data_IF_138088435413
#
_entry.id   IF_138088435413
#
_cell.length_a   1.000
_cell.length_b   1.000
_cell.length_c   1.000
_cell.angle_alpha   90.00
_cell.angle_beta   90.00
_cell.angle_gamma   90.00
#
_symmetry.space_group_name_H-M   'P 1'
#
loop_
_entity.id
_entity.type
_entity.pdbx_description
1 polymer ?
#
# COMPACT_ATOMS: atom_id res chain seq x y z
N UNK A 1 4.91 -6.04 -21.11
CA UNK A 1 5.07 -4.94 -20.00
C UNK A 1 4.49 -3.65 -21.33
N UNK A 2 3.44 -2.98 -20.50
CA UNK A 2 3.16 -1.77 -21.34
C UNK A 2 3.49 -0.79 -20.79
N UNK A 3 3.76 0.23 -21.54
CA UNK A 3 4.11 1.72 -21.28
C UNK A 3 2.85 2.93 -21.61
N UNK A 4 2.36 3.00 -20.56
CA UNK A 4 1.22 4.25 -20.25
C UNK A 4 1.51 5.43 -20.14
N UNK A 5 2.90 5.62 -20.81
CA UNK A 5 3.73 7.27 -20.43
C UNK A 5 2.65 7.79 -21.53
N UNK A 6 2.94 7.05 -22.64
CA UNK A 6 2.48 7.87 -24.06
C UNK A 6 1.11 6.83 -25.28
N UNK A 7 0.58 6.02 -24.58
CA UNK A 7 -0.21 5.27 -25.21
C UNK A 7 -1.57 4.90 -24.41
N UNK A 8 -2.74 5.06 -25.01
CA UNK A 8 -3.82 4.33 -24.30
C UNK A 8 -3.73 2.53 -24.41
N UNK A 9 -3.30 2.08 -23.26
CA UNK A 9 -3.73 0.63 -22.84
C UNK A 9 -5.02 0.04 -23.33
N UNK A 10 -5.07 -0.77 -24.61
CA UNK A 10 -6.11 -1.59 -24.85
C UNK A 10 -6.06 -2.90 -24.89
N UNK A 11 -5.18 -3.25 -23.63
CA UNK A 11 -4.85 -5.01 -23.81
C UNK A 11 -6.19 -4.87 -21.99
N UNK A 12 -6.32 -6.39 -21.45
CA UNK A 12 -7.42 -6.25 -20.41
C UNK A 12 -6.04 -5.72 -19.35
N UNK A 13 -7.02 -5.04 -18.35
CA UNK A 13 -6.15 -4.21 -17.38
C UNK A 13 -6.07 -5.10 -16.26
N UNK A 14 -4.53 -4.83 -16.08
CA UNK A 14 -3.82 -5.27 -14.95
C UNK A 14 -3.40 -6.95 -15.10
N UNK A 15 -3.63 -7.37 -16.16
CA UNK A 15 -3.42 -8.79 -16.72
C UNK A 15 -1.52 -9.02 -16.79
N UNK A 16 -0.54 -7.44 -16.98
CA UNK A 16 0.37 -7.26 -17.29
C UNK A 16 1.21 -6.47 -16.25
N UNK A 17 2.75 -6.71 -16.31
CA UNK A 17 3.30 -5.10 -15.72
C UNK A 17 3.37 -3.98 -16.53
N UNK A 18 3.20 -2.90 -15.96
CA UNK A 18 2.96 -1.77 -16.43
C UNK A 18 4.05 -0.71 -15.91
N UNK A 19 4.69 0.32 -16.91
CA UNK A 19 5.44 1.31 -16.19
C UNK A 19 4.64 2.37 -16.50
N UNK A 20 3.98 3.24 -15.84
CA UNK A 20 3.33 4.68 -15.38
C UNK A 20 3.81 5.58 -15.11
N UNK A 21 3.64 6.81 -15.72
CA UNK A 21 4.48 8.23 -15.21
C UNK A 21 3.38 8.57 -13.94
N UNK A 22 4.08 8.64 -12.72
CA UNK A 22 3.59 9.65 -11.65
C UNK A 22 4.08 10.87 -11.03
N UNK A 23 3.32 12.09 -11.47
CA UNK A 23 3.01 13.15 -11.37
C UNK A 23 4.00 13.79 -9.88
N UNK A 24 3.57 12.62 -8.71
CA UNK A 24 3.90 13.06 -7.26
C UNK A 24 5.39 12.94 -7.16
N UNK A 25 5.95 12.17 -8.52
CA UNK A 25 7.63 11.67 -8.17
C UNK A 25 8.49 13.15 -8.55
N UNK A 26 8.98 13.35 -7.81
CA UNK A 26 9.91 14.68 -7.91
C UNK A 26 11.28 14.09 -8.96
N UNK A 27 11.87 14.41 -9.89
CA UNK A 27 12.63 14.81 -10.49
C UNK A 27 13.41 15.74 -11.18
N UNK A 28 14.82 15.74 -11.14
CA UNK A 28 15.69 16.88 -11.21
C UNK A 28 15.30 17.63 -12.51
N UNK A 29 15.11 16.82 -13.68
CA UNK A 29 14.83 17.48 -14.81
C UNK A 29 13.02 16.32 -15.09
N UNK A 30 12.44 16.86 -15.97
CA UNK A 30 11.05 16.20 -16.16
C UNK A 30 11.41 15.23 -17.54
N UNK A 31 11.77 16.03 -18.41
CA UNK A 31 12.33 15.64 -19.74
C UNK A 31 13.93 14.82 -19.88
N UNK A 32 14.31 13.99 -18.79
CA UNK A 32 15.74 13.53 -19.03
C UNK A 32 15.47 12.65 -17.86
N UNK A 33 16.68 11.71 -18.17
CA UNK A 33 17.08 10.60 -17.06
C UNK A 33 18.00 11.08 -15.69
N UNK A 34 17.22 10.48 -14.42
CA UNK A 34 16.33 10.09 -14.44
C UNK A 34 15.16 10.25 -14.21
N UNK A 35 13.80 9.13 -14.68
CA UNK A 35 12.84 9.28 -15.26
C UNK A 35 11.98 8.94 -13.25
N UNK A 36 10.97 9.66 -13.26
CA UNK A 36 9.96 8.94 -11.79
C UNK A 36 8.90 8.36 -12.84
N UNK A 37 9.45 6.75 -12.49
CA UNK A 37 8.07 6.09 -12.87
C UNK A 37 7.58 5.12 -12.39
N UNK A 38 5.82 4.95 -12.25
CA UNK A 38 5.38 4.01 -11.32
C UNK A 38 5.47 2.36 -11.57
N UNK A 39 6.17 1.44 -11.07
CA UNK A 39 6.23 0.97 -12.01
C UNK A 39 4.66 -0.74 -10.96
N UNK A 40 3.84 -0.84 -11.78
CA UNK A 40 2.68 -1.55 -11.70
C UNK A 40 2.76 -2.99 -11.44
N UNK A 41 2.58 -4.23 -10.90
CA UNK A 41 2.45 -5.21 -11.37
C UNK A 41 0.92 -5.85 -12.04
N UNK A 42 1.01 -6.85 -12.53
CA UNK A 42 -0.39 -7.62 -12.78
C UNK A 42 -1.26 -8.01 -11.29
N UNK A 43 -2.57 -8.10 -11.57
CA UNK A 43 -2.95 -8.68 -10.30
C UNK A 43 -2.59 -10.22 -9.86
N UNK A 44 -2.03 -10.90 -8.90
CA UNK A 44 -1.23 -11.97 -8.38
C UNK A 44 -2.28 -12.51 -7.51
N UNK A 45 -2.74 -13.21 -7.67
CA UNK A 45 -3.25 -14.64 -6.86
C UNK A 45 -2.23 -15.59 -6.14
N UNK A 46 -2.62 -14.74 -4.30
CA UNK A 46 -1.86 -15.26 -3.66
C UNK A 46 -1.87 -16.51 -2.72
N UNK A 47 -1.82 -18.06 -2.77
CA UNK A 47 -2.54 -18.80 -2.23
C UNK A 47 -1.04 -20.40 -2.36
N UNK A 48 -1.32 -20.83 -1.60
CA UNK A 48 -0.26 -22.10 -1.21
C UNK A 48 0.73 -22.47 -2.30
N UNK A 49 1.40 -22.09 -2.64
CA UNK A 49 2.45 -22.82 -3.90
C UNK A 49 2.44 -21.75 -5.22
N UNK A 50 1.73 -20.54 -4.53
CA UNK A 50 1.50 -19.70 -5.95
C UNK A 50 2.70 -19.41 -6.34
N UNK A 51 3.21 -19.30 -7.82
CA UNK A 51 4.49 -18.90 -8.16
C UNK A 51 4.39 -16.84 -8.43
N UNK A 52 3.79 -16.04 -7.80
CA UNK A 52 3.97 -14.84 -7.67
C UNK A 52 5.24 -14.11 -7.28
N UNK A 53 5.55 -14.83 -6.30
CA UNK A 53 6.80 -13.96 -6.27
C UNK A 53 8.02 -14.05 -7.06
N UNK A 54 7.72 -15.47 -7.93
CA UNK A 54 8.77 -15.56 -9.31
C UNK A 54 8.67 -14.52 -10.18
N UNK A 55 7.52 -14.25 -10.19
CA UNK A 55 7.01 -13.09 -11.65
C UNK A 55 7.80 -11.71 -10.96
N UNK A 56 7.57 -11.19 -10.08
CA UNK A 56 8.38 -10.06 -9.08
C UNK A 56 9.87 -10.33 -9.30
N UNK A 57 10.21 -11.56 -9.03
CA UNK A 57 11.05 -11.75 -9.36
C UNK A 57 12.43 -11.76 -10.53
N UNK A 58 11.49 -12.38 -11.47
CA UNK A 58 11.80 -11.86 -12.89
C UNK A 58 11.92 -10.63 -13.24
N UNK A 59 10.77 -10.18 -12.45
CA UNK A 59 10.47 -8.61 -13.17
C UNK A 59 12.08 -7.55 -12.88
N UNK A 60 12.29 -7.54 -11.25
CA UNK A 60 13.47 -6.82 -10.67
C UNK A 60 14.41 -7.51 -11.06
N UNK A 61 14.83 -8.49 -11.22
CA UNK A 61 16.46 -9.34 -12.52
C UNK A 61 16.10 -8.51 -13.69
N UNK A 62 15.47 -8.22 -14.09
CA UNK A 62 15.24 -7.69 -15.37
C UNK A 62 15.71 -6.02 -15.54
N UNK A 63 14.96 -5.59 -14.52
CA UNK A 63 15.22 -4.49 -14.08
C UNK A 63 17.06 -3.92 -13.70
N UNK A 64 17.15 -4.53 -13.00
CA UNK A 64 18.65 -4.24 -12.39
C UNK A 64 19.58 -4.83 -13.07
N UNK A 65 19.75 -5.67 -14.05
CA UNK A 65 20.49 -6.09 -14.92
C UNK A 65 20.48 -4.88 -15.82
N UNK A 66 19.70 -3.83 -16.07
CA UNK A 66 19.63 -2.89 -17.45
C UNK A 66 19.38 -1.34 -17.25
N UNK A 67 19.24 -1.33 -16.01
CA UNK A 67 19.17 -0.07 -15.30
C UNK A 67 19.10 0.45 -13.95
N UNK A 68 19.65 1.63 -13.70
CA UNK A 68 20.15 2.32 -12.87
C UNK A 68 18.61 2.63 -11.47
N UNK A 69 18.67 1.99 -10.52
CA UNK A 69 17.25 2.00 -10.01
C UNK A 69 17.68 3.08 -8.73
N UNK A 70 17.42 4.14 -8.71
CA UNK A 70 17.10 5.45 -7.38
C UNK A 70 15.81 5.49 -6.74
N UNK A 71 15.86 6.24 -5.96
CA UNK A 71 14.71 6.52 -4.98
C UNK A 71 14.89 8.18 -4.66
N UNK A 72 14.13 9.09 -4.41
CA UNK A 72 13.87 10.00 -3.15
C UNK A 72 12.51 9.86 -2.65
N UNK A 73 12.70 11.08 -1.51
CA UNK A 73 11.73 11.18 -0.91
C UNK A 73 10.25 11.29 -1.30
N UNK A 74 10.01 11.54 -2.40
CA UNK A 74 8.58 11.87 -3.24
C UNK A 74 8.32 10.24 -3.47
N UNK A 75 8.93 9.45 -3.60
CA UNK A 75 9.06 7.93 -4.32
C UNK A 75 8.22 6.95 -3.07
N UNK A 76 7.41 6.02 -3.64
CA UNK A 76 6.78 4.93 -2.11
C UNK A 76 6.29 3.37 -2.88
N UNK A 77 6.18 2.87 -1.76
CA UNK A 77 5.83 1.23 -2.56
C UNK A 77 4.28 1.22 -1.85
N UNK A 78 3.20 1.20 -2.47
CA UNK A 78 1.84 0.23 -2.46
C UNK A 78 1.74 -0.50 -2.74
N UNK A 79 1.02 -1.07 -1.93
CA UNK A 79 0.33 -2.70 -2.01
C UNK A 79 -1.42 -2.88 -2.01
N UNK A 80 -1.59 -3.80 -2.96
CA UNK A 80 -3.33 -3.50 -2.51
C UNK A 80 -3.56 -5.23 -2.67
N UNK A 81 -4.26 -4.70 -1.93
CA UNK A 81 -4.48 -6.28 -1.12
C UNK A 81 -6.13 -6.71 -1.34
N UNK A 82 -6.74 -7.66 -2.05
CA UNK A 82 -8.34 -8.46 -1.62
C UNK A 82 -7.91 -9.24 -1.33
N UNK A 83 -9.38 -10.28 -1.27
CA UNK A 83 -10.40 -11.53 -0.60
C UNK A 83 -11.15 -11.99 -1.70
N UNK A 84 -10.36 -12.81 -2.53
CA UNK A 84 -11.27 -13.89 -3.04
C UNK A 84 -13.56 -13.57 -3.20
N UNK A 85 -13.40 -13.95 -1.67
CA UNK A 85 -14.61 -13.64 -1.42
C UNK A 85 -15.31 -12.31 -0.64
N UNK A 86 -14.35 -11.20 -1.09
CA UNK A 86 -14.11 -9.96 -0.35
C UNK A 86 -14.72 -9.54 0.93
N UNK A 87 -14.43 -8.70 1.55
CA UNK A 87 -14.05 -8.25 2.88
C UNK A 87 -15.47 -8.19 3.79
N UNK A 88 -15.98 -9.12 4.53
CA UNK A 88 -17.16 -8.86 5.85
C UNK A 88 -16.55 -7.68 6.39
N UNK A 89 -18.27 -7.39 6.94
CA UNK A 89 -18.15 -5.99 7.62
C UNK A 89 -17.23 -6.25 9.00
N UNK A 90 -17.68 -7.76 9.49
CA UNK A 90 -16.90 -8.06 10.56
C UNK A 90 -14.94 -8.34 11.00
N UNK A 91 -14.41 -8.69 9.27
CA UNK A 91 -13.14 -8.69 9.15
C UNK A 91 -12.92 -6.71 8.80
N UNK A 92 -13.38 -5.90 8.41
CA UNK A 92 -13.37 -4.36 7.90
C UNK A 92 -13.07 -3.52 9.39
N UNK A 93 -13.98 -4.33 10.20
CA UNK A 93 -14.38 -3.55 11.46
C UNK A 93 -13.17 -3.86 11.91
N UNK A 94 -12.44 -5.29 12.59
CA UNK A 94 -10.93 -5.63 12.73
C UNK A 94 -9.62 -5.21 12.14
N UNK A 95 -9.80 -4.89 10.94
CA UNK A 95 -8.74 -4.37 10.10
C UNK A 95 -8.24 -3.16 10.59
N UNK A 96 -9.45 -2.06 10.55
CA UNK A 96 -9.73 -0.49 11.26
C UNK A 96 -9.42 -0.43 12.94
N UNK A 97 -9.40 -1.64 13.41
CA UNK A 97 -9.10 -1.36 14.53
C UNK A 97 -7.55 -1.72 15.19
N UNK A 98 -7.42 -2.54 14.36
CA UNK A 98 -5.29 -3.24 14.35
C UNK A 98 -5.11 -1.77 13.90
N UNK A 99 -5.58 -1.61 12.21
CA UNK A 99 -4.71 0.00 12.07
C UNK A 99 -4.87 0.94 13.02
N UNK A 100 -5.85 1.44 13.09
CA UNK A 100 -5.66 2.45 14.45
C UNK A 100 -4.90 2.26 15.33
N UNK A 101 -4.88 0.82 16.00
CA UNK A 101 -4.05 0.81 17.04
C UNK A 101 -2.69 0.69 17.36
N UNK A 102 -2.24 -0.15 15.88
CA UNK A 102 -1.02 -0.22 15.40
C UNK A 102 -0.51 0.91 15.02
N UNK A 103 -1.28 2.01 14.55
CA UNK A 103 -0.41 3.27 13.76
C UNK A 103 1.31 3.41 14.20
N UNK A 104 0.94 3.98 15.69
CA UNK A 104 2.18 4.18 16.28
C UNK A 104 3.44 2.97 16.09
N UNK A 105 3.38 2.17 15.92
CA UNK A 105 4.17 1.04 15.18
C UNK A 105 4.92 1.29 13.95
N UNK A 106 3.85 1.72 12.83
CA UNK A 106 3.90 1.86 11.26
C UNK A 106 4.68 3.09 11.53
N UNK A 107 4.30 4.10 12.42
CA UNK A 107 5.17 5.45 12.43
C UNK A 107 6.66 5.40 12.78
N UNK A 108 6.64 4.06 13.64
CA UNK A 108 8.55 3.84 14.21
C UNK A 108 8.82 3.20 13.21
N UNK A 109 8.28 2.16 12.10
CA UNK A 109 9.32 1.71 11.04
C UNK A 109 9.31 2.22 9.79
N UNK A 110 9.06 3.59 9.50
CA UNK A 110 8.93 3.99 8.33
C UNK A 110 10.43 5.08 8.74
N UNK A 111 10.51 5.04 7.28
CA UNK A 111 11.72 6.66 7.49
C UNK A 111 11.14 8.02 7.21
N UNK A 112 12.09 8.35 8.23
CA UNK A 112 11.97 9.59 8.15
C UNK A 112 11.13 10.87 7.26
N UNK A 113 11.85 10.84 6.32
CA UNK A 113 11.37 11.44 4.78
C UNK A 113 9.83 10.95 4.52
N UNK A 114 9.20 9.93 5.03
CA UNK A 114 7.99 9.70 4.68
C UNK A 114 7.00 9.94 5.77
N UNK A 115 7.14 10.23 6.69
CA UNK A 115 6.36 10.65 8.13
C UNK A 115 5.26 11.85 7.53
N UNK A 116 4.19 12.58 8.16
CA UNK A 116 3.52 13.33 7.47
C UNK A 116 3.20 13.42 5.76
N UNK A 117 3.58 12.73 5.51
CA UNK A 117 3.18 12.78 3.81
C UNK A 117 1.57 12.86 3.01
N UNK A 118 1.46 13.57 2.71
CA UNK A 118 0.03 14.16 1.97
C UNK A 118 -0.51 13.02 1.35
N UNK A 119 -0.15 12.30 0.73
CA UNK A 119 -0.75 11.18 0.46
C UNK A 119 -0.72 9.75 1.23
N UNK A 120 -0.12 9.59 2.15
CA UNK A 120 -0.38 8.65 3.21
C UNK A 120 -0.52 9.16 4.60
N UNK A 121 -1.76 9.74 4.96
CA UNK A 121 -1.83 10.73 5.92
C UNK A 121 -2.19 9.37 7.02
N UNK A 122 -2.42 10.01 8.01
CA UNK A 122 -3.02 9.12 9.29
C UNK A 122 -4.42 8.52 9.23
N UNK A 123 -4.68 7.82 9.99
CA UNK A 123 -5.77 6.74 9.74
C UNK A 123 -6.62 7.36 11.09
N UNK A 124 -6.14 7.64 11.99
CA UNK A 124 -6.72 7.91 13.51
C UNK A 124 -7.19 9.12 13.14
N UNK A 125 -5.61 9.90 12.94
CA UNK A 125 -6.05 12.26 13.08
C UNK A 125 -6.38 12.57 12.24
N UNK A 126 -6.20 12.20 11.00
CA UNK A 126 -6.77 13.20 9.51
C UNK A 126 -7.97 12.27 9.17
N UNK A 127 -8.36 11.54 9.64
CA UNK A 127 -9.63 10.53 8.76
C UNK A 127 -10.73 10.85 9.35
N UNK A 128 -11.32 11.64 9.12
CA UNK A 128 -12.80 12.05 10.36
C UNK A 128 -13.52 10.90 9.95
N UNK A 129 -13.75 9.82 9.13
CA UNK A 129 -14.52 8.58 9.34
C UNK A 129 -14.04 7.29 9.96
N UNK A 130 -12.94 7.30 10.72
CA UNK A 130 -12.76 6.69 11.92
C UNK A 130 -13.85 6.94 12.72
N UNK A 131 -14.42 7.97 12.95
CA UNK A 131 -15.89 8.84 13.30
C UNK A 131 -16.91 9.22 12.28
N UNK A 132 -17.26 8.28 11.56
CA UNK A 132 -18.85 8.63 10.92
C UNK A 132 -19.04 10.11 10.25
N UNK A 133 -18.65 10.21 9.08
CA UNK A 133 -19.21 11.48 8.27
C UNK A 133 -19.07 11.27 6.58
N UNK A 134 -19.74 11.58 5.64
CA UNK A 134 -19.67 11.40 3.90
C UNK A 134 -18.63 12.33 2.99
N UNK A 135 -17.75 11.57 3.13
CA UNK A 135 -16.33 12.26 2.29
C UNK A 135 -17.11 11.85 1.21
N UNK A 136 -16.61 12.88 0.49
CA UNK A 136 -16.31 13.05 -0.95
C UNK A 136 -15.24 11.74 -1.62
N UNK A 137 -14.90 11.32 -2.21
CA UNK A 137 -13.77 10.57 -3.04
C UNK A 137 -12.37 10.82 -3.07
N UNK A 138 -12.29 12.38 -3.13
CA UNK A 138 -11.23 13.22 -2.60
C UNK A 138 -10.60 13.03 -1.31
N UNK A 139 -11.13 13.58 -0.61
CA UNK A 139 -11.07 12.98 1.00
C UNK A 139 -10.45 12.07 1.57
N UNK A 140 -11.04 10.85 0.61
CA UNK A 140 -11.11 9.54 1.63
C UNK A 140 -9.72 8.56 0.59
N UNK A 141 -9.20 9.29 0.01
CA UNK A 141 -7.98 8.63 -1.09
C UNK A 141 -6.69 8.36 -0.76
N UNK A 142 -5.90 9.43 0.56
CA UNK A 142 -4.92 9.34 0.80
C UNK A 142 -4.25 9.01 2.23
N UNK A 143 -4.66 8.58 2.38
CA UNK A 143 -4.80 7.54 4.33
C UNK A 143 -3.55 6.37 3.85
N UNK A 144 -2.77 5.85 4.85
CA UNK A 144 -1.95 5.38 5.16
C UNK A 144 -2.58 3.77 4.35
N UNK A 145 -3.84 3.74 5.05
CA UNK A 145 -4.70 2.38 4.46
C UNK A 145 -5.96 3.05 4.17
N UNK A 146 -5.98 2.75 2.53
CA UNK A 146 -7.14 3.08 2.34
C UNK A 146 -8.50 2.25 1.81
N UNK A 147 -9.46 2.31 1.75
CA UNK A 147 -10.62 1.62 1.64
C UNK A 147 -11.44 1.68 0.43
N UNK A 148 -11.31 3.04 -0.36
CA UNK A 148 -12.02 3.73 -1.36
C UNK A 148 -12.35 2.73 -2.67
N UNK A 149 -11.50 1.98 -2.79
CA UNK A 149 -11.83 0.63 -3.99
C UNK A 149 -12.43 -0.36 -3.73
N UNK A 150 -12.94 -0.66 -1.84
CA UNK A 150 -14.02 -1.32 -1.83
C UNK A 150 -15.25 -0.49 -1.80
N UNK A 151 -15.47 0.24 -2.25
CA UNK A 151 -17.17 0.94 -2.63
C UNK A 151 -17.47 0.94 -4.02
N UNK A 152 -16.22 0.63 -4.74
CA UNK A 152 -16.19 0.45 -6.42
C UNK A 152 -16.94 -0.99 -6.87
N UNK A 153 -16.59 -1.81 -5.56
CA UNK A 153 -16.95 -3.54 -6.01
C UNK A 153 -16.45 -4.24 -4.54
N UNK A 154 -17.31 -4.83 -4.39
CA UNK A 154 -17.30 -5.99 -3.10
C UNK A 154 -16.17 -6.58 -3.00
N UNK A 155 -15.13 -7.21 -4.34
CA UNK A 155 -14.09 -7.29 -4.36
C UNK A 155 -12.91 -6.62 -4.38
N UNK A 156 -13.01 -5.15 -3.97
CA UNK A 156 -12.14 -4.05 -4.44
C UNK A 156 -10.88 -4.25 -3.51
N UNK A 157 -9.95 -3.55 -3.21
CA UNK A 157 -8.86 -3.21 -2.53
C UNK A 157 -8.76 -2.67 -1.17
N UNK A 158 -7.92 -3.46 -0.24
CA UNK A 158 -7.02 -2.52 1.08
C UNK A 158 -6.21 -2.01 0.52
N UNK A 159 -5.57 -0.86 0.35
CA UNK A 159 -4.61 -0.35 -0.21
C UNK A 159 -3.53 0.13 1.06
N UNK A 160 -2.39 -0.32 1.10
CA UNK A 160 -1.35 0.25 2.16
C UNK A 160 -0.19 1.16 1.20
N UNK A 161 0.10 2.02 1.85
CA UNK A 161 0.47 3.17 1.16
C UNK A 161 1.54 3.82 1.96
N UNK A 162 1.45 3.37 3.31
CA UNK A 162 2.67 4.12 4.30
C UNK A 162 4.47 3.53 3.48
N UNK A 163 4.43 2.70 2.92
CA UNK A 163 5.61 1.92 2.52
C UNK A 163 7.24 2.80 1.55
N UNK A 164 7.62 2.52 2.19
CA UNK A 164 8.73 3.22 1.35
C UNK A 164 9.09 3.12 0.32
N UNK A 165 10.04 3.64 -0.66
CA UNK A 165 10.36 3.15 -2.10
C UNK A 165 11.17 2.06 -2.02
N UNK A 166 10.90 1.25 -3.33
CA UNK A 166 11.52 -0.26 -3.28
C UNK A 166 12.71 0.01 -4.21
N UNK A 167 13.79 0.02 -3.73
CA UNK A 167 15.11 0.11 -4.96
C UNK A 167 15.60 -1.28 -5.41
N UNK A 168 15.18 -2.63 -4.68
CA UNK A 168 15.34 -4.12 -4.66
C UNK A 168 14.26 -4.71 -5.01
N UNK A 169 14.33 -6.01 -5.21
CA UNK A 169 13.09 -7.09 -5.22
C UNK A 169 13.11 -7.36 -3.59
N UNK A 170 13.98 -7.22 -2.74
CA UNK A 170 13.97 -7.58 -1.18
C UNK A 170 13.03 -6.41 -0.14
N UNK A 171 13.14 -5.57 -0.91
CA UNK A 171 12.17 -4.58 -0.37
C UNK A 171 10.62 -4.46 -0.68
N UNK A 172 10.79 -4.70 -2.06
CA UNK A 172 9.28 -5.53 -2.27
C UNK A 172 8.38 -6.12 -1.46
N UNK A 173 8.97 -7.48 -1.33
CA UNK A 173 8.50 -8.18 -0.28
C UNK A 173 8.57 -8.45 0.81
N UNK A 174 9.23 -7.04 1.62
CA UNK A 174 9.15 -6.47 3.00
C UNK A 174 7.77 -5.93 2.95
N UNK A 175 7.61 -5.26 2.10
CA UNK A 175 6.19 -4.36 2.28
C UNK A 175 4.48 -4.83 2.11
N UNK A 176 5.16 -5.79 0.62
CA UNK A 176 3.84 -6.94 0.56
C UNK A 176 3.92 -7.77 1.59
N UNK A 177 4.59 -9.18 1.87
CA UNK A 177 4.58 -9.50 3.55
C UNK A 177 3.91 -8.89 4.54
N UNK A 178 4.38 -7.41 4.74
CA UNK A 178 3.99 -6.53 5.63
C UNK A 178 2.55 -6.33 5.68
N UNK A 179 2.50 -6.06 4.67
CA UNK A 179 0.62 -5.65 4.45
C UNK A 179 -0.08 -7.17 4.78
N UNK A 180 0.08 -7.60 3.52
CA UNK A 180 -0.47 -9.02 3.29
C UNK A 180 -1.11 -9.60 5.26
N UNK A 181 0.09 -10.11 5.54
CA UNK A 181 0.40 -10.75 7.23
C UNK A 181 -0.35 -9.95 8.23
N UNK A 182 -0.65 -8.56 8.28
CA UNK A 182 -1.25 -7.49 8.76
C UNK A 182 -2.66 -7.98 8.71
N UNK A 183 -3.33 -7.85 7.11
CA UNK A 183 -4.46 -7.98 6.89
C UNK A 183 -5.14 -9.03 7.70
N UNK A 184 -4.59 -10.16 7.41
CA UNK A 184 -4.80 -11.53 7.73
C UNK A 184 -4.97 -11.79 9.27
N UNK A 185 -3.95 -11.45 10.40
CA UNK A 185 -3.41 -10.93 11.85
C UNK A 185 -4.89 -10.26 11.69
N UNK A 186 -4.58 -9.33 11.70
CA UNK A 186 -6.56 -8.49 11.63
C UNK A 186 -7.38 -8.83 11.28
N UNK A 187 -7.92 -9.78 10.49
CA UNK A 187 -8.74 -10.60 10.38
C UNK A 187 -9.36 -11.44 11.28
N UNK A 188 -8.05 -12.36 12.01
CA UNK A 188 -8.17 -13.62 12.92
C UNK A 188 -8.12 -13.11 14.22
N UNK A 189 -7.60 -11.80 14.45
CA UNK A 189 -7.70 -11.55 16.00
C UNK A 189 -7.69 -9.91 16.04
N UNK A 190 -7.87 -9.15 15.48
CA UNK A 190 -8.40 -7.61 15.33
C UNK A 190 -9.19 -7.61 16.32
N UNK A 191 -9.65 -7.80 17.37
CA UNK A 191 -11.04 -7.61 18.04
C UNK A 191 -10.37 -6.54 19.56
N UNK A 192 -10.84 -5.64 19.68
CA UNK A 192 -10.49 -4.35 20.24
C UNK A 192 -9.91 -4.67 21.17
N UNK A 193 -10.40 -5.93 22.70
CA UNK A 193 -9.98 -6.73 23.94
C UNK A 193 -8.79 -7.13 23.80
N UNK A 194 -8.68 -7.80 22.90
CA UNK A 194 -7.45 -8.33 22.74
C UNK A 194 -6.23 -7.81 22.43
N UNK A 195 -6.67 -6.76 21.13
CA UNK A 195 -5.48 -6.00 20.93
C UNK A 195 -4.73 -4.59 21.77
N UNK A 196 -5.60 -4.12 22.47
CA UNK A 196 -5.16 -3.24 23.63
C UNK A 196 -4.29 -4.24 24.84
N UNK A 197 -4.20 -5.10 24.92
CA UNK A 197 -3.48 -5.73 25.91
C UNK A 197 -2.45 -6.18 25.43
N UNK A 198 -1.95 -5.81 24.06
CA UNK A 198 -0.42 -5.99 23.10
C UNK A 198 -0.24 -4.40 22.75
N UNK A 199 1.54 -4.36 23.18
CA UNK A 199 1.84 -2.68 23.41
C UNK A 199 1.99 -2.42 22.05
N UNK A 200 1.51 -0.96 22.03
CA UNK A 200 1.31 -0.73 20.49
C UNK A 200 2.94 -0.31 19.82
N UNK A 201 3.96 -1.20 19.79
CA UNK A 201 4.93 -0.37 19.52
C UNK A 201 5.48 -1.65 18.42
N UNK A 202 6.81 -1.55 17.85
CA UNK A 202 6.93 -2.69 17.20
C UNK A 202 7.35 -3.85 17.21
N UNK A 203 7.90 -4.52 18.03
CA UNK A 203 7.45 -5.67 18.87
C UNK A 203 6.25 -5.80 18.99
N UNK A 204 5.41 -5.39 19.22
CA UNK A 204 3.77 -5.64 19.73
C UNK A 204 3.40 -5.94 18.23
N UNK A 205 3.78 -4.66 17.05
CA UNK A 205 3.25 -5.23 16.25
C UNK A 205 3.46 -7.29 15.36
N UNK A 206 5.03 -6.85 15.20
CA UNK A 206 5.53 -8.10 15.42
C UNK A 206 4.61 -9.60 15.45
N UNK A 207 5.06 -8.89 17.36
CA UNK A 207 4.15 -10.66 17.89
C UNK A 207 2.45 -10.80 17.79
N UNK A 208 2.04 -9.70 17.07
CA UNK A 208 0.14 -9.62 16.88
C UNK A 208 0.10 -10.62 15.43
N UNK A 209 1.48 -10.04 14.65
CA UNK A 209 1.45 -10.81 13.19
C UNK A 209 1.15 -12.52 13.40
N UNK A 210 2.50 -12.79 14.17
CA UNK A 210 3.27 -14.40 14.71
C UNK A 210 2.29 -15.24 15.24
N UNK A 211 1.38 -13.94 16.52
CA UNK A 211 0.75 -15.02 17.20
C UNK A 211 -1.12 -15.50 16.37
N UNK A 212 -0.79 -14.84 15.19
CA UNK A 212 -1.96 -15.27 13.57
C UNK A 212 -1.97 -16.78 13.42
N UNK A 213 -0.38 -16.98 13.90
CA UNK A 213 0.20 -18.26 13.31
C UNK A 213 -0.60 -18.80 11.88
N UNK A 214 -0.19 -17.83 10.97
CA UNK A 214 -0.59 -17.82 9.37
C UNK A 214 0.63 -19.41 9.31
N UNK A 215 -0.03 -19.86 7.79
CA UNK A 215 0.58 -20.89 7.16
C UNK A 215 1.79 -20.37 6.49
N UNK A 216 2.96 -20.80 7.05
CA UNK A 216 4.12 -20.27 6.26
C UNK A 216 4.40 -21.10 5.33
N UNK A 217 3.88 -20.67 3.95
CA UNK A 217 4.65 -21.56 2.56
C UNK A 217 5.09 -20.46 1.60
N UNK A 218 4.97 -21.54 0.53
CA UNK A 218 5.82 -20.93 -0.89
C UNK A 218 4.62 -19.96 -1.30
N UNK A 219 5.20 -18.52 -1.64
CA UNK A 219 3.70 -18.03 -1.84
C UNK A 219 2.86 -17.37 -0.67
N UNK A 220 3.26 -17.38 0.24
CA UNK A 220 1.97 -17.01 1.56
C UNK A 220 3.37 -16.82 2.85
N UNK A 221 2.64 -15.35 3.55
CA UNK A 221 3.27 -15.39 5.01
C UNK A 221 4.38 -15.58 5.15
N UNK A 222 5.56 -15.27 4.23
CA UNK A 222 7.21 -15.59 4.20
C UNK A 222 7.56 -14.59 5.55
N UNK A 223 7.62 -14.99 6.51
CA UNK A 223 7.96 -13.94 7.90
C UNK A 223 9.39 -13.70 8.12
N UNK A 224 10.62 -14.33 6.82
CA UNK A 224 11.62 -13.86 6.79
C UNK A 224 11.79 -12.21 6.57
N UNK A 225 11.12 -11.40 5.46
CA UNK A 225 10.27 -10.16 4.93
C UNK A 225 10.00 -9.72 6.50
N UNK A 226 9.13 -10.11 7.14
CA UNK A 226 8.79 -9.05 8.08
C UNK A 226 9.67 -8.54 9.26
N UNK A 227 10.35 -10.54 9.52
CA UNK A 227 11.70 -10.17 10.42
C UNK A 227 12.74 -9.40 9.95
N UNK A 228 13.14 -8.78 8.58
CA UNK A 228 13.89 -7.95 8.16
C UNK A 228 13.47 -6.85 8.29
N UNK A 229 11.93 -6.43 7.89
CA UNK A 229 11.71 -5.44 8.58
C UNK A 229 11.83 -4.66 9.92
N UNK A 230 10.99 -5.70 10.74
CA UNK A 230 10.95 -4.98 11.76
C UNK A 230 11.71 -5.37 12.92
N UNK A 231 12.91 -6.09 12.41
CA UNK A 231 14.10 -6.30 13.37
C UNK A 231 14.99 -5.65 12.94
N UNK A 232 15.32 -4.35 11.97
CA UNK A 232 15.95 -3.44 11.88
C UNK A 232 15.20 -2.62 12.63
N UNK A 233 14.42 -2.18 13.12
CA UNK A 233 14.09 -1.43 14.16
C UNK A 233 13.43 -1.51 15.27
N UNK A 234 13.87 -1.25 16.76
CA UNK A 234 14.30 -1.46 17.92
C UNK A 234 12.79 -2.20 18.34
N UNK A 235 12.18 -3.36 18.93
CA UNK A 235 11.07 -3.69 19.04
C UNK A 235 10.01 -3.01 20.07
N UNK A 236 11.10 -2.05 21.15
CA UNK A 236 10.24 -1.16 21.42
C UNK A 236 10.46 0.01 21.22
N UNK A 237 10.26 0.45 20.17
CA UNK A 237 9.75 1.65 19.77
C UNK A 237 8.48 2.09 19.06
N UNK A 238 8.36 3.06 19.49
CA UNK A 238 6.55 3.66 18.94
C UNK A 238 6.80 4.97 18.51
N UNK A 239 6.24 5.31 17.68
CA UNK A 239 5.88 7.02 17.30
C UNK A 239 4.78 7.17 17.08
N UNK A 240 4.26 8.12 18.08
CA UNK A 240 3.08 8.63 18.49
C UNK A 240 2.49 9.66 16.53
N UNK A 241 1.88 9.47 15.87
CA UNK A 241 1.22 9.69 14.86
C UNK A 241 1.04 10.86 14.95
N UNK A 242 0.99 11.96 13.57
CA UNK A 242 1.52 13.48 13.97
C UNK A 242 -0.10 13.54 13.09
N UNK A 243 -1.16 14.97 13.34
CA UNK A 243 -1.81 15.12 12.07
C UNK A 243 -1.12 15.84 11.18
N UNK A 244 -1.72 15.90 10.03
CA UNK A 244 -1.28 16.25 8.68
C UNK A 244 -1.34 18.10 9.38
N UNK A 245 0.15 18.63 9.46
CA UNK A 245 0.24 19.99 9.32
C UNK A 245 -0.48 20.77 8.04
N UNK A 246 -0.02 22.50 8.03
CA UNK A 246 -0.58 23.11 7.09
C UNK A 246 0.50 22.65 6.18
N UNK A 247 0.20 22.70 4.82
CA UNK A 247 0.62 22.31 3.48
C UNK A 247 1.62 23.59 2.97
N UNK A 248 2.81 23.65 2.25
CA UNK A 248 2.92 24.61 1.85
C UNK A 248 2.54 24.68 0.54
N UNK A 249 2.46 26.33 -0.02
CA UNK A 249 1.49 26.56 -1.57
C UNK A 249 1.91 25.54 -2.49
N UNK A 250 3.10 25.07 -2.41
CA UNK A 250 3.89 24.18 -3.52
C UNK A 250 2.81 22.77 -3.50
N UNK A 251 3.52 21.99 -2.51
CA UNK A 251 2.41 20.95 -2.04
C UNK A 251 1.09 20.96 -2.09
N UNK A 252 0.51 22.24 -1.26
CA UNK A 252 -0.92 22.18 -1.81
C UNK A 252 -1.53 22.06 -3.22
N UNK A 253 -0.34 23.04 -4.04
CA UNK A 253 -0.43 22.97 -5.37
C UNK A 253 -0.95 21.56 -6.23
N UNK A 254 0.51 20.63 -5.90
CA UNK A 254 0.65 19.56 -6.45
C UNK A 254 -0.50 18.49 -5.74
N UNK A 255 -1.05 18.50 -5.10
CA UNK A 255 -1.75 17.45 -4.17
C UNK A 255 -2.85 18.08 -4.99
N UNK A 256 -3.50 19.29 -5.20
CA UNK A 256 -4.64 19.59 -6.25
C UNK A 256 -4.30 18.94 -7.31
N UNK A 257 -3.20 18.96 -8.22
CA UNK A 257 -2.87 18.91 -9.27
C UNK A 257 -3.08 16.86 -9.14
N UNK A 258 -2.86 16.30 -8.46
CA UNK A 258 -3.16 14.70 -8.59
C UNK A 258 -4.37 14.51 -8.14
N UNK A 259 -5.24 15.66 -7.53
CA UNK A 259 -6.71 14.81 -6.81
C UNK A 259 -7.49 15.14 -8.73
N UNK A 260 -6.76 16.12 -9.36
CA UNK A 260 -7.46 16.52 -10.75
C UNK A 260 -7.27 15.39 -12.09
N UNK A 261 -5.92 14.89 -11.40
CA UNK A 261 -5.48 13.75 -12.84
C UNK A 261 -6.28 12.43 -11.96
N UNK A 262 -6.25 12.40 -10.76
CA UNK A 262 -7.21 11.01 -10.45
C UNK A 262 -8.71 11.08 -10.54
N UNK A 263 -9.06 12.02 -10.81
CA UNK A 263 -10.58 12.67 -11.16
C UNK A 263 -10.90 12.07 -12.47
N UNK A 264 -9.66 12.36 -13.24
CA UNK A 264 -9.86 12.38 -14.69
C UNK A 264 -9.59 10.75 -15.33
N UNK A 265 -8.64 10.11 -14.28
CA UNK A 265 -8.84 8.34 -14.36
C UNK A 265 -9.76 7.43 -13.87
N UNK A 266 -10.54 8.16 -13.09
CA UNK A 266 -11.81 7.48 -12.18
C UNK A 266 -13.20 7.88 -12.97
N UNK A 267 -13.12 9.08 -14.12
CA UNK A 267 -14.37 9.00 -14.55
C UNK A 267 -14.18 7.92 -15.55
N UNK A 268 -12.82 7.55 -16.15
CA UNK A 268 -12.78 6.50 -17.16
C UNK A 268 -13.17 4.87 -16.50
N UNK A 269 -12.37 4.83 -15.11
CA UNK A 269 -13.18 3.77 -14.13
C UNK A 269 -14.18 3.19 -13.86
N UNK A 270 -15.23 3.98 -13.72
CA UNK A 270 -16.58 4.17 -14.16
C UNK A 270 -17.47 3.24 -15.25
N UNK A 271 -16.32 3.86 -16.23
CA UNK A 271 -16.82 2.55 -17.48
C UNK A 271 -16.12 1.38 -17.49
N UNK A 272 -15.73 0.94 -16.38
CA UNK A 272 -15.19 -0.17 -16.57
C UNK A 272 -15.82 -1.32 -15.44
N UNK A 273 -17.24 -0.84 -15.12
CA UNK A 273 -18.06 -2.09 -15.04
C UNK A 273 -18.57 -3.35 -15.33
N UNK A 274 -17.51 -3.76 -16.71
CA UNK A 274 -17.51 -5.00 -17.35
C UNK A 274 -16.89 -5.94 -16.38
N UNK A 275 -17.36 -7.20 -16.37
CA UNK A 275 -17.17 -8.76 -15.97
C UNK A 275 -16.09 -8.82 -16.01
N UNK A 276 -15.42 -9.79 -15.44
CA UNK A 276 -14.26 -10.74 -15.31
C UNK A 276 -13.79 -11.55 -16.60
N UNK A 277 -13.18 -11.17 -17.40
CA UNK A 277 -13.17 -12.25 -18.77
C UNK A 277 -12.86 -13.85 -17.95
N UNK A 278 -13.23 -14.30 -18.24
CA UNK A 278 -13.58 -16.12 -17.65
C UNK A 278 -14.37 -16.47 -16.86
N UNK A 279 -15.29 -17.29 -17.39
CA UNK A 279 -16.23 -18.20 -17.24
C UNK A 279 -15.21 -19.63 -17.39
#
# INVERSE_FOLDING_TARGET
MHNAINESYLGERYSEWSLDSDSTIETPNKNQAPWGLENISPIFRAYENSIWQNHVAAMWSHLEARYNITSNDSCGTHVHISLIEGYSLSALKRICQSIIYFEPAFEAILPRARLGNEYARSNWLDNPNFGYKRLSRRESMFFGWNFLYLLETPKGTIEFRRGAASTSIRDVFMWVELAMSFVQASIKHGHSDKISKIPATVGGLKWFIEAAQLPQQPGLFDTRYINLLLDSVGPKLTREPKPMGKLSPDKLRKLQTKKDEDKRKNVMLAKISQPPYWG
#
